data_IF_223576844855
#
_entry.id   IF_223576844855
#
_cell.length_a   1.000
_cell.length_b   1.000
_cell.length_c   1.000
_cell.angle_alpha   90.00
_cell.angle_beta   90.00
_cell.angle_gamma   90.00
#
_symmetry.space_group_name_H-M   'P 1'
#
loop_
_entity.id
_entity.type
_entity.pdbx_description
1 polymer ?
#
# COMPACT_ATOMS: atom_id res chain seq x y z
N UNK A 1 -2.11 21.37 -0.55
CA UNK A 1 -2.98 20.59 0.52
C UNK A 1 -2.26 19.33 1.65
N UNK A 2 -2.87 20.10 2.78
CA UNK A 2 -2.00 20.04 3.85
C UNK A 2 -2.32 17.80 4.18
N UNK A 3 -2.17 17.33 4.75
CA UNK A 3 -2.70 15.94 5.67
C UNK A 3 -3.45 16.05 6.03
N UNK A 4 -3.50 16.78 7.20
CA UNK A 4 -4.80 16.68 7.83
C UNK A 4 -5.87 17.52 7.38
N UNK A 5 -6.21 17.94 5.93
CA UNK A 5 -6.81 17.91 5.41
C UNK A 5 -7.98 16.48 4.95
N UNK A 6 -6.75 16.03 4.02
CA UNK A 6 -6.92 15.39 3.45
C UNK A 6 -7.56 13.95 4.39
N UNK A 7 -7.23 13.90 5.35
CA UNK A 7 -7.38 12.87 6.50
C UNK A 7 -8.91 13.37 7.15
N UNK A 8 -8.98 14.30 7.56
CA UNK A 8 -10.64 14.97 7.85
C UNK A 8 -11.63 14.87 6.34
N UNK A 9 -11.12 14.74 5.11
CA UNK A 9 -11.81 14.57 3.83
C UNK A 9 -12.28 13.08 3.90
N UNK A 10 -10.98 12.26 4.25
CA UNK A 10 -11.44 10.67 4.30
C UNK A 10 -12.38 10.07 5.13
N UNK A 11 -12.00 10.64 6.57
CA UNK A 11 -13.38 10.50 7.80
C UNK A 11 -14.62 10.64 7.31
N UNK A 12 -15.11 11.83 6.57
CA UNK A 12 -16.33 12.46 6.10
C UNK A 12 -16.58 11.21 5.15
N UNK A 13 -15.59 10.90 4.05
CA UNK A 13 -16.15 9.99 3.07
C UNK A 13 -16.30 8.46 3.71
N UNK A 14 -15.63 8.01 4.50
CA UNK A 14 -15.81 6.42 5.24
C UNK A 14 -16.74 6.60 6.24
N UNK A 15 -17.30 7.47 6.60
CA UNK A 15 -18.42 7.78 7.39
C UNK A 15 -19.88 7.75 6.67
N UNK A 16 -19.61 8.23 5.68
CA UNK A 16 -21.09 8.02 4.43
C UNK A 16 -20.89 6.86 3.41
N UNK A 17 -19.75 6.57 3.47
CA UNK A 17 -19.46 6.01 2.18
C UNK A 17 -19.39 4.21 2.64
N UNK A 18 -18.71 4.10 3.68
CA UNK A 18 -18.30 3.16 4.47
C UNK A 18 -17.89 2.92 5.58
N UNK A 19 -19.19 2.98 6.53
CA UNK A 19 -19.39 3.21 8.02
C UNK A 19 -18.78 2.01 8.49
N UNK A 20 -18.54 0.87 8.11
CA UNK A 20 -18.02 -0.39 8.72
C UNK A 20 -16.75 -0.02 9.19
N UNK A 21 -15.83 0.55 7.66
CA UNK A 21 -14.41 0.70 7.62
C UNK A 21 -13.90 1.76 8.88
N UNK A 22 -14.85 2.62 8.85
CA UNK A 22 -15.31 4.30 9.82
C UNK A 22 -14.86 3.48 11.20
N UNK A 23 -16.12 2.77 11.74
CA UNK A 23 -16.05 1.76 12.58
C UNK A 23 -14.88 1.79 13.42
N UNK A 24 -13.72 1.17 12.75
CA UNK A 24 -12.37 0.06 12.88
C UNK A 24 -11.66 1.47 13.33
N UNK A 25 -11.51 2.77 13.42
CA UNK A 25 -10.69 3.88 13.46
C UNK A 25 -10.40 3.65 14.88
N UNK A 26 -9.07 3.73 15.19
CA UNK A 26 -8.79 4.11 16.75
C UNK A 26 -8.83 5.47 16.78
N UNK A 27 -8.83 6.13 17.94
CA UNK A 27 -8.50 7.34 18.29
C UNK A 27 -7.26 7.38 18.26
N UNK A 28 -6.59 8.32 17.99
CA UNK A 28 -5.60 9.36 18.09
C UNK A 28 -4.72 8.72 19.09
N UNK A 29 -3.22 8.49 19.00
CA UNK A 29 -2.10 7.76 19.48
C UNK A 29 -1.48 9.19 20.76
N UNK A 30 -1.19 8.75 21.80
CA UNK A 30 -0.49 8.98 22.75
C UNK A 30 0.65 9.53 22.42
N UNK A 31 1.42 10.90 22.38
CA UNK A 31 2.92 11.72 22.21
C UNK A 31 3.99 10.56 22.50
N UNK A 32 3.64 9.87 23.91
CA UNK A 32 4.29 8.94 24.29
C UNK A 32 4.41 7.43 23.50
N UNK A 33 3.13 7.27 22.58
CA UNK A 33 3.30 6.02 21.64
C UNK A 33 3.81 6.68 20.58
N UNK A 34 3.60 7.96 19.87
CA UNK A 34 4.33 8.33 18.33
C UNK A 34 5.68 8.11 18.96
N UNK A 35 6.39 8.72 20.08
CA UNK A 35 7.64 9.24 20.23
C UNK A 35 8.67 7.63 20.57
N UNK A 36 7.63 6.71 21.22
CA UNK A 36 8.48 5.42 21.34
C UNK A 36 8.71 4.49 20.23
N UNK A 37 8.16 4.99 18.40
CA UNK A 37 7.84 4.13 17.49
C UNK A 37 10.06 4.18 16.96
N UNK A 38 10.28 5.48 17.06
CA UNK A 38 11.41 5.70 16.46
C UNK A 38 12.30 5.64 17.86
N UNK A 39 12.04 5.37 19.39
CA UNK A 39 13.33 5.05 20.43
C UNK A 39 14.65 5.98 20.42
N UNK A 40 14.02 7.06 19.98
CA UNK A 40 15.02 8.09 20.03
C UNK A 40 16.32 7.99 18.95
N UNK A 41 16.22 7.36 17.94
CA UNK A 41 17.39 6.40 17.16
C UNK A 41 17.19 7.05 15.76
N UNK A 42 15.92 7.55 15.54
CA UNK A 42 15.95 8.91 14.30
C UNK A 42 14.83 9.50 14.55
N UNK A 43 14.77 10.55 13.81
CA UNK A 43 13.69 11.48 13.48
C UNK A 43 12.60 10.82 12.70
N UNK A 44 11.25 10.52 13.11
CA UNK A 44 10.01 10.36 12.44
C UNK A 44 9.53 11.91 11.46
N UNK A 45 9.34 11.12 10.14
CA UNK A 45 8.71 12.16 9.53
C UNK A 45 7.59 12.70 9.79
N UNK A 46 7.26 14.26 10.24
CA UNK A 46 6.22 14.97 10.39
C UNK A 46 4.63 13.92 10.12
N UNK A 47 4.47 13.41 8.90
CA UNK A 47 3.39 13.51 8.31
C UNK A 47 3.21 12.25 8.96
N UNK A 48 3.98 11.06 9.59
CA UNK A 48 3.46 9.83 10.82
C UNK A 48 2.72 10.20 12.15
N UNK A 49 3.34 11.42 12.56
CA UNK A 49 2.44 12.19 13.50
C UNK A 49 1.73 12.79 13.48
N UNK A 50 1.55 13.59 12.46
CA UNK A 50 0.18 13.98 11.79
C UNK A 50 -1.33 12.63 11.80
N UNK A 51 -0.66 11.69 10.79
CA UNK A 51 -1.45 10.16 10.50
C UNK A 51 -1.86 9.97 12.00
N UNK A 52 -0.76 9.51 12.90
CA UNK A 52 -1.21 8.83 14.61
C UNK A 52 -1.82 10.14 15.29
N UNK A 53 -1.63 11.32 15.34
CA UNK A 53 -2.28 12.06 15.85
C UNK A 53 -3.59 12.67 15.63
N UNK A 54 -4.65 11.90 14.22
CA UNK A 54 -5.67 11.62 13.72
C UNK A 54 -6.40 10.47 14.21
N UNK A 55 -5.78 9.64 13.86
CA UNK A 55 -6.65 8.38 13.73
C UNK A 55 -5.07 7.44 14.22
N UNK A 56 -5.13 6.18 15.31
CA UNK A 56 -4.07 5.15 15.79
C UNK A 56 -4.37 4.33 15.09
N UNK A 57 -4.34 4.02 13.68
CA UNK A 57 -4.40 3.05 13.24
C UNK A 57 -6.08 2.59 12.82
N UNK A 58 -6.46 0.79 12.36
CA UNK A 58 -7.72 0.69 13.14
C UNK A 58 -7.58 -0.24 13.76
N UNK A 59 -8.47 -1.12 14.90
CA UNK A 59 -8.62 -2.06 15.78
C UNK A 59 -8.70 -3.37 15.35
N UNK A 60 -8.95 -3.66 13.77
CA UNK A 60 -9.56 -4.91 13.05
C UNK A 60 -8.66 -5.95 13.74
N UNK A 61 -8.67 -7.00 13.63
CA UNK A 61 -7.81 -8.44 13.74
C UNK A 61 -8.02 -8.97 12.21
N UNK A 62 -6.45 -8.63 12.13
CA UNK A 62 -6.18 -9.06 10.07
C UNK A 62 -6.04 -10.17 9.52
N UNK A 63 -6.77 -10.94 11.08
CA UNK A 63 -6.79 -12.43 10.86
C UNK A 63 -7.72 -12.91 9.25
N UNK A 64 -8.50 -11.86 9.20
CA UNK A 64 -9.87 -12.33 8.00
C UNK A 64 -9.95 -10.77 7.27
N UNK A 65 -10.31 -11.51 5.87
CA UNK A 65 -10.39 -9.82 5.38
C UNK A 65 -11.81 -9.63 5.29
N UNK A 66 -11.65 -8.31 6.30
CA UNK A 66 -12.64 -7.46 6.99
C UNK A 66 -12.68 -5.67 6.94
N UNK A 67 -13.43 -5.19 7.91
CA UNK A 67 -13.39 -3.91 7.51
C UNK A 67 -11.85 -3.04 8.03
N UNK A 68 -11.54 -2.29 7.50
CA UNK A 68 -10.58 -1.37 8.01
C UNK A 68 -9.75 -1.61 7.18
N UNK A 69 -9.95 -2.10 5.68
CA UNK A 69 -8.95 -2.38 4.79
C UNK A 69 -9.10 -1.13 3.91
N UNK A 70 -8.91 -0.02 3.73
CA UNK A 70 -9.46 0.95 2.90
C UNK A 70 -7.91 1.63 2.54
N UNK A 71 -7.33 1.39 3.01
CA UNK A 71 -5.89 2.20 2.25
C UNK A 71 -5.85 1.13 0.58
N UNK A 72 -5.47 1.66 -0.73
CA UNK A 72 -5.38 1.03 -1.83
C UNK A 72 -4.51 -0.03 -1.59
N UNK A 73 -5.16 -1.19 -2.47
CA UNK A 73 -4.60 -2.96 -2.11
C UNK A 73 -5.27 -3.37 -1.35
N UNK A 74 -6.25 -2.79 -0.82
CA UNK A 74 -6.54 -3.45 0.45
C UNK A 74 -5.70 -3.10 2.17
N UNK A 75 -4.50 -2.31 1.95
CA UNK A 75 -4.49 -2.31 3.30
C UNK A 75 -5.11 -1.59 4.42
N UNK A 76 -4.39 -2.50 5.79
CA UNK A 76 -4.99 -1.55 6.86
C UNK A 76 -3.63 -0.76 7.49
N UNK A 77 -4.03 0.35 7.81
CA UNK A 77 -3.29 1.10 8.45
C UNK A 77 -2.43 0.16 10.08
N UNK A 78 -1.63 0.70 10.16
CA UNK A 78 -1.50 -0.07 11.40
C UNK A 78 -1.08 0.48 12.59
N UNK A 79 -1.28 0.51 13.87
CA UNK A 79 -1.40 1.46 15.14
C UNK A 79 0.35 1.64 15.74
N UNK A 80 0.57 2.83 16.61
CA UNK A 80 1.47 2.82 16.80
C UNK A 80 2.63 2.28 17.38
N UNK A 81 1.92 0.81 18.13
CA UNK A 81 2.79 -0.23 18.84
C UNK A 81 3.34 -1.53 17.52
N UNK A 82 2.47 -1.45 16.69
CA UNK A 82 2.79 -2.21 15.24
C UNK A 82 3.71 -1.62 14.41
N UNK A 83 3.99 0.18 14.53
CA UNK A 83 4.92 0.51 13.86
C UNK A 83 6.02 0.45 14.84
N UNK A 84 6.14 -0.09 16.35
CA UNK A 84 7.39 0.24 16.95
C UNK A 84 7.89 -1.44 16.48
N UNK A 85 7.06 -2.61 17.02
CA UNK A 85 6.73 -3.97 16.90
C UNK A 85 7.58 -4.32 15.57
N UNK A 86 6.90 -3.68 14.19
CA UNK A 86 7.86 -4.07 12.79
C UNK A 86 9.39 -3.44 12.96
N UNK A 87 8.99 -2.14 13.05
CA UNK A 87 10.90 -2.03 13.21
C UNK A 87 11.49 -2.47 13.99
N UNK A 88 11.44 -3.33 14.67
CA UNK A 88 12.36 -4.04 15.73
C UNK A 88 12.41 -5.38 14.98
N UNK A 89 10.84 -5.80 14.29
CA UNK A 89 11.68 -7.07 13.33
C UNK A 89 12.48 -6.70 11.98
N UNK A 90 12.91 -5.52 11.93
CA UNK A 90 13.53 -5.00 10.61
C UNK A 90 14.99 -4.85 11.32
N UNK A 91 15.13 -4.50 12.45
CA UNK A 91 16.51 -4.55 13.16
C UNK A 91 16.73 -5.90 13.32
N UNK A 92 16.30 -6.77 13.68
CA UNK A 92 16.38 -8.33 13.89
C UNK A 92 16.85 -9.20 12.70
N UNK A 93 15.77 -8.60 11.80
CA UNK A 93 16.50 -9.47 10.30
C UNK A 93 17.59 -8.92 9.44
N UNK A 94 17.73 -7.45 9.82
CA UNK A 94 19.04 -6.47 9.46
C UNK A 94 20.11 -7.27 10.33
N UNK A 95 20.15 -7.48 11.81
CA UNK A 95 21.56 -8.40 12.14
C UNK A 95 21.70 -9.55 12.55
N UNK A 96 20.37 -10.59 11.81
CA UNK A 96 20.31 -11.88 11.59
C UNK A 96 20.99 -11.84 10.13
N UNK A 97 20.97 -10.60 9.56
CA UNK A 97 21.24 -10.75 7.92
C UNK A 97 23.03 -10.64 7.97
N UNK A 98 23.15 -10.16 8.98
CA UNK A 98 25.06 -9.68 8.97
C UNK A 98 25.71 -11.10 9.66
N UNK A 99 25.10 -11.59 10.49
CA UNK A 99 25.32 -12.70 10.50
C UNK A 99 26.12 -14.01 10.10
N UNK A 100 24.91 -13.79 8.96
CA UNK A 100 24.61 -15.10 7.75
C UNK A 100 25.50 -14.76 6.87
N UNK A 101 25.69 -13.31 6.83
CA UNK A 101 26.69 -12.99 5.51
C UNK A 101 25.72 -12.95 3.85
N UNK A 102 24.54 -12.34 4.47
CA UNK A 102 23.52 -12.28 2.89
C UNK A 102 23.43 -10.66 3.52
N UNK A 103 23.94 -9.86 3.87
CA UNK A 103 22.94 -8.32 3.99
C UNK A 103 22.71 -7.78 2.97
N UNK A 104 23.30 -8.69 2.00
CA UNK A 104 22.95 -7.35 0.57
C UNK A 104 21.59 -7.64 -0.42
N UNK A 105 21.22 -9.31 0.41
CA UNK A 105 20.07 -9.45 0.17
C UNK A 105 18.84 -8.76 1.01
N UNK A 106 18.71 -8.11 1.85
CA UNK A 106 18.18 -7.38 3.38
C UNK A 106 17.84 -6.61 3.21
N UNK A 107 19.23 -5.61 3.55
CA UNK A 107 19.47 -4.42 3.97
C UNK A 107 19.26 -3.55 3.14
N UNK A 108 18.01 -2.71 3.24
CA UNK A 108 17.79 -1.46 1.96
C UNK A 108 16.76 -2.68 0.92
N UNK A 109 16.35 -4.05 0.80
CA UNK A 109 15.40 -4.56 0.24
C UNK A 109 14.18 -5.08 0.83
N UNK A 110 14.39 -5.68 1.55
CA UNK A 110 13.10 -6.22 2.73
C UNK A 110 13.59 -5.47 4.05
N UNK A 111 14.42 -5.34 4.53
CA UNK A 111 14.40 -4.65 5.51
C UNK A 111 15.39 -3.73 5.83
N UNK A 112 14.96 -2.19 6.58
CA UNK A 112 15.93 -1.40 7.05
C UNK A 112 15.89 -0.77 8.25
N UNK A 113 16.60 -0.41 9.35
CA UNK A 113 16.89 -0.04 10.68
C UNK A 113 16.08 1.13 10.85
N UNK A 114 16.13 1.73 10.08
CA UNK A 114 15.18 3.40 9.74
C UNK A 114 14.06 3.20 8.68
N UNK A 115 13.19 2.15 8.63
CA UNK A 115 11.93 2.47 8.04
C UNK A 115 11.31 1.55 8.93
N UNK A 116 10.10 2.18 8.78
CA UNK A 116 9.10 2.28 10.10
C UNK A 116 7.22 1.42 9.05
N UNK A 117 7.04 0.75 9.40
CA UNK A 117 5.56 -0.12 8.93
C UNK A 117 4.11 1.28 8.64
N UNK A 118 3.68 1.13 7.74
CA UNK A 118 2.66 2.47 7.72
C UNK A 118 1.28 1.79 7.82
N UNK A 119 1.41 0.34 6.74
CA UNK A 119 0.38 -0.18 6.64
C UNK A 119 0.36 -1.87 6.36
N UNK A 120 -0.34 -2.93 6.69
CA UNK A 120 -0.42 -3.59 5.98
C UNK A 120 -1.42 -4.69 5.72
N UNK A 121 -1.36 -5.61 4.57
CA UNK A 121 -2.34 -6.38 3.79
C UNK A 121 -2.88 -7.47 5.09
N UNK A 122 -3.85 -8.77 5.07
CA UNK A 122 -4.11 -9.62 5.65
C UNK A 122 -2.98 -10.54 5.51
N UNK A 123 -2.20 -10.49 3.63
CA UNK A 123 -1.13 -11.53 3.36
C UNK A 123 -0.08 -11.08 3.71
N UNK A 124 0.56 -10.22 4.57
CA UNK A 124 1.70 -9.67 4.98
C UNK A 124 2.63 -8.82 4.63
N UNK A 125 2.03 -8.29 3.29
CA UNK A 125 2.35 -6.92 2.34
C UNK A 125 2.39 -5.52 3.22
N UNK A 126 3.52 -5.28 3.27
CA UNK A 126 3.71 -3.75 4.25
C UNK A 126 3.74 -2.67 3.13
N UNK A 127 3.15 -1.55 3.56
CA UNK A 127 3.59 -0.03 3.00
C UNK A 127 4.36 0.26 4.01
N UNK A 128 5.79 0.65 4.20
CA UNK A 128 6.55 0.78 4.77
C UNK A 128 7.18 2.82 4.95
N UNK A 129 7.23 3.55 5.66
CA UNK A 129 8.18 4.78 5.21
C UNK A 129 9.79 4.77 5.37
N UNK A 130 10.45 4.92 4.38
CA UNK A 130 12.06 5.26 4.53
C UNK A 130 12.24 6.80 5.53
N UNK A 131 13.34 6.02 6.42
CA UNK A 131 14.20 7.14 7.47
C UNK A 131 15.43 7.32 7.09
N UNK A 132 15.91 7.20 6.39
CA UNK A 132 17.32 6.72 5.86
C UNK A 132 17.69 8.77 5.14
N UNK A 133 18.53 8.90 5.72
CA UNK A 133 18.73 10.19 5.43
C UNK A 133 19.50 10.30 3.96
N UNK A 134 19.09 11.07 2.88
CA UNK A 134 19.45 11.22 1.59
C UNK A 134 17.74 11.68 0.60
N UNK A 135 17.73 11.06 -0.46
CA UNK A 135 16.71 11.20 -1.56
C UNK A 135 14.97 10.44 -1.62
N UNK A 136 15.36 9.48 -0.60
CA UNK A 136 14.39 8.57 -0.07
C UNK A 136 13.82 8.90 0.92
N UNK A 137 14.45 9.59 1.83
CA UNK A 137 13.73 10.58 2.99
C UNK A 137 12.28 11.06 3.05
N UNK A 138 11.35 10.29 3.78
CA UNK A 138 10.07 10.02 3.79
C UNK A 138 9.17 9.73 2.40
N UNK A 139 9.95 8.77 1.60
CA UNK A 139 9.34 7.91 0.42
C UNK A 139 8.72 6.61 1.29
N UNK A 140 7.26 6.20 1.04
CA UNK A 140 6.84 5.23 0.90
C UNK A 140 6.59 3.82 0.03
N UNK A 141 7.16 3.01 0.18
CA UNK A 141 8.18 1.76 0.15
C UNK A 141 6.79 0.81 0.01
N UNK A 142 6.69 -0.43 -1.12
CA UNK A 142 6.20 -1.45 -0.50
C UNK A 142 6.53 -2.95 -0.55
N UNK A 143 7.05 -3.72 0.74
CA UNK A 143 7.77 -4.71 1.27
C UNK A 143 6.15 -5.94 0.70
N UNK A 144 6.42 -6.37 0.03
CA UNK A 144 5.97 -7.83 -0.37
C UNK A 144 6.81 -9.00 0.32
N UNK A 145 6.34 -9.24 1.93
CA UNK A 145 6.96 -10.86 2.61
C UNK A 145 6.46 -11.70 2.18
N UNK A 146 5.51 -11.79 1.20
CA UNK A 146 5.27 -13.12 0.68
C UNK A 146 6.84 -13.86 -0.20
N UNK A 147 7.73 -13.09 -0.48
CA UNK A 147 8.75 -14.02 -1.89
C UNK A 147 9.47 -15.07 -1.09
N UNK A 148 9.60 -14.96 0.74
CA UNK A 148 10.07 -16.16 1.01
C UNK A 148 9.55 -17.37 0.84
N UNK A 149 8.21 -17.66 0.70
CA UNK A 149 7.54 -18.98 1.20
C UNK A 149 7.46 -19.95 0.40
N UNK A 150 7.00 -19.08 -1.44
CA UNK A 150 8.01 -20.02 -2.44
C UNK A 150 8.93 -19.98 -2.75
N UNK A 151 10.06 -20.81 -3.08
CA UNK A 151 11.45 -21.02 -3.29
C UNK A 151 11.08 -20.93 -4.37
N UNK A 152 12.09 -19.52 -5.16
CA UNK A 152 12.10 -19.39 -6.57
C UNK A 152 12.77 -18.12 -6.65
N UNK A 153 13.97 -17.62 -7.12
CA UNK A 153 14.96 -16.45 -7.86
C UNK A 153 13.96 -15.34 -7.55
N UNK A 154 15.03 -14.49 -6.40
CA UNK A 154 14.62 -12.92 -6.87
C UNK A 154 14.38 -12.23 -8.24
N UNK A 155 13.31 -11.64 -8.15
CA UNK A 155 13.22 -10.39 -9.49
C UNK A 155 14.18 -9.53 -8.91
N UNK A 156 15.16 -9.51 -9.68
CA UNK A 156 15.81 -8.22 -9.82
C UNK A 156 15.34 -7.06 -10.50
N UNK A 157 14.55 -6.07 -10.32
CA UNK A 157 14.97 -4.58 -10.34
C UNK A 157 14.84 -3.36 -9.52
N UNK A 158 15.70 -2.84 -9.28
CA UNK A 158 15.94 -1.62 -8.48
C UNK A 158 14.00 -0.81 -8.67
N UNK A 159 13.50 -0.51 -7.31
CA UNK A 159 12.70 0.61 -6.89
C UNK A 159 12.41 1.43 -8.20
N UNK A 160 12.22 1.86 -8.84
CA UNK A 160 11.97 2.97 -9.44
C UNK A 160 11.25 4.17 -8.82
N UNK A 161 11.47 5.67 -8.26
CA UNK A 161 10.86 6.57 -7.75
C UNK A 161 9.20 6.82 -8.52
N UNK A 162 8.70 7.08 -8.25
CA UNK A 162 7.34 7.50 -8.97
C UNK A 162 7.15 9.02 -8.55
N UNK A 163 7.94 9.91 -9.98
CA UNK A 163 7.60 11.25 -9.76
C UNK A 163 6.20 11.70 -9.42
N UNK A 164 5.48 13.13 -9.11
CA UNK A 164 3.92 12.87 -8.91
C UNK A 164 4.43 13.98 -9.87
N UNK A 165 3.98 13.69 -11.33
CA UNK A 165 3.37 14.69 -12.14
C UNK A 165 1.85 15.34 -12.42
N UNK A 166 1.59 16.58 -12.06
CA UNK A 166 0.70 17.29 -11.80
C UNK A 166 0.60 17.69 -13.58
N UNK A 167 0.41 17.37 -14.40
CA UNK A 167 -0.39 17.90 -15.60
C UNK A 167 -1.33 17.53 -16.52
N UNK A 168 -2.42 18.24 -16.96
CA UNK A 168 -3.67 18.22 -16.89
C UNK A 168 -3.05 18.23 -18.77
N UNK A 169 -4.10 17.89 -19.54
CA UNK A 169 -3.80 17.78 -21.09
C UNK A 169 -4.66 18.43 -21.74
N UNK A 170 -4.94 19.82 -22.25
CA UNK A 170 -6.11 20.32 -22.83
C UNK A 170 -5.33 20.09 -24.40
N UNK A 171 -6.29 19.66 -25.44
CA UNK A 171 -6.53 20.26 -26.89
C UNK A 171 -4.71 20.05 -27.75
N UNK A 172 -5.11 19.19 -29.07
CA UNK A 172 -5.19 19.60 -30.08
C UNK A 172 -5.00 18.42 -30.78
N UNK A 173 -5.78 18.00 -32.08
CA UNK A 173 -6.27 17.61 -33.44
C UNK A 173 -5.25 16.93 -34.02
N UNK A 174 -5.30 15.93 -34.52
CA UNK A 174 -5.19 14.95 -35.76
C UNK A 174 -4.00 14.92 -36.52
N UNK A 175 -3.57 13.49 -36.80
CA UNK A 175 -3.48 13.07 -38.00
C UNK A 175 -3.60 11.60 -38.49
N UNK A 176 -4.05 11.02 -39.47
CA UNK A 176 -4.51 9.95 -40.18
C UNK A 176 -3.33 9.10 -40.79
N UNK A 177 -3.53 7.88 -41.44
CA UNK A 177 -2.67 7.15 -42.51
C UNK A 177 -1.36 6.34 -42.09
N UNK A 178 -1.60 4.66 -41.91
CA UNK A 178 -2.20 4.29 -42.93
C UNK A 178 -2.11 3.12 -42.77
N UNK A 179 -2.20 1.66 -43.68
CA UNK A 179 -2.40 0.69 -43.47
C UNK A 179 -1.19 -0.50 -44.11
N UNK A 180 -0.81 -1.67 -43.92
CA UNK A 180 -0.87 -2.85 -45.02
C UNK A 180 0.21 -3.72 -44.50
N UNK A 181 -0.20 -4.69 -43.83
CA UNK A 181 0.11 -6.29 -44.38
C UNK A 181 1.49 -7.16 -44.80
N UNK A 182 1.66 -7.88 -44.46
CA UNK A 182 2.66 -9.54 -44.62
C UNK A 182 3.84 -9.62 -44.11
N UNK A 183 4.15 -10.86 -43.33
CA UNK A 183 4.00 -12.36 -43.98
C UNK A 183 4.04 -12.92 -43.04
N UNK A 184 3.69 -14.32 -42.45
CA UNK A 184 3.89 -14.92 -41.69
C UNK A 184 5.32 -16.56 -41.93
N UNK A 185 6.40 -16.12 -40.85
CA UNK A 185 6.94 -17.18 -40.78
C UNK A 185 8.43 -17.06 -40.19
N UNK A 186 7.95 -17.30 -39.05
CA UNK A 186 9.87 -17.90 -38.28
C UNK A 186 9.38 -17.70 -36.77
N UNK A 187 9.63 -19.20 -36.34
CA UNK A 187 9.12 -19.75 -35.09
C UNK A 187 10.45 -19.40 -34.37
N UNK A 188 10.07 -18.62 -33.41
CA UNK A 188 11.24 -17.91 -32.31
C UNK A 188 10.78 -17.77 -31.16
N UNK A 189 10.98 -18.06 -29.61
CA UNK A 189 10.26 -18.61 -28.69
C UNK A 189 9.86 -17.19 -28.28
N UNK A 190 8.38 -17.14 -28.03
CA UNK A 190 7.77 -15.54 -28.06
C UNK A 190 7.92 -15.39 -26.40
N UNK A 191 8.46 -13.91 -26.39
CA UNK A 191 8.36 -13.36 -24.97
C UNK A 191 7.03 -12.57 -25.10
N UNK A 192 6.64 -13.18 -23.93
CA UNK A 192 5.18 -12.42 -23.19
C UNK A 192 5.31 -11.19 -23.12
N UNK A 193 4.75 -10.63 -24.08
CA UNK A 193 5.14 -8.54 -23.72
C UNK A 193 3.48 -7.98 -23.13
N UNK A 194 3.96 -8.24 -21.92
CA UNK A 194 2.76 -8.15 -20.78
C UNK A 194 2.22 -6.83 -21.52
N UNK A 195 1.23 -6.33 -21.57
CA UNK A 195 0.54 -4.80 -22.17
C UNK A 195 0.28 -4.36 -21.24
N UNK A 196 0.82 -3.19 -20.79
CA UNK A 196 -0.28 -2.08 -20.22
C UNK A 196 -1.59 -1.97 -20.46
N UNK A 197 -2.43 -2.47 -19.46
CA UNK A 197 -3.50 -2.16 -19.90
C UNK A 197 -3.78 -0.90 -19.66
N UNK A 198 -3.55 0.29 -20.42
CA UNK A 198 -4.29 1.65 -19.72
C UNK A 198 -5.85 1.56 -19.44
N UNK A 199 -6.05 1.73 -18.12
CA UNK A 199 -7.21 1.62 -17.57
C UNK A 199 -8.07 3.14 -18.37
N UNK A 200 -8.52 3.25 -19.83
CA UNK A 200 -9.56 4.66 -19.76
C UNK A 200 -10.95 4.55 -19.33
N UNK A 201 -10.66 5.36 -18.00
CA UNK A 201 -11.69 5.72 -17.44
C UNK A 201 -12.96 6.65 -18.22
N UNK A 202 -12.94 6.33 -18.86
CA UNK A 202 -14.45 7.12 -19.53
C UNK A 202 -15.49 6.27 -19.95
N UNK A 203 -16.92 6.18 -18.96
CA UNK A 203 -18.32 5.89 -18.97
C UNK A 203 -18.43 4.54 -19.20
N UNK A 204 -18.63 3.84 -18.58
CA UNK A 204 -19.90 2.77 -18.11
C UNK A 204 -19.42 1.91 -16.70
N UNK A 205 -21.11 2.05 -15.88
CA UNK A 205 -21.09 1.57 -14.68
C UNK A 205 -20.05 0.12 -14.70
N UNK A 206 -20.36 -0.37 -13.14
CA UNK A 206 -19.53 -2.04 -12.98
C UNK A 206 -20.96 -2.43 -13.49
N UNK A 207 -20.75 -3.91 -14.25
CA UNK A 207 -21.86 -5.02 -14.32
C UNK A 207 -22.21 -6.09 -13.20
N UNK A 208 -23.09 -5.61 -12.09
CA UNK A 208 -23.28 -6.74 -11.38
C UNK A 208 -24.73 -6.89 -11.62
N UNK A 209 -24.84 -8.30 -12.16
CA UNK A 209 -26.07 -8.97 -11.90
C UNK A 209 -27.26 -9.20 -10.41
N UNK A 210 -28.48 -8.62 -11.00
CA UNK A 210 -29.35 -9.24 -9.62
C UNK A 210 -29.30 -10.33 -9.54
N UNK A 211 -29.14 -11.01 -8.24
CA UNK A 211 -29.16 -11.61 -7.33
C UNK A 211 -30.76 -11.28 -6.55
N UNK A 212 -31.53 -12.65 -6.14
CA UNK A 212 -33.34 -12.31 -5.99
C UNK A 212 -32.76 -12.32 -4.08
N UNK A 213 -33.33 -10.84 -4.08
CA UNK A 213 -33.87 -10.62 -2.04
C UNK A 213 -34.44 -11.81 -1.38
N UNK A 214 -33.95 -12.52 -0.92
CA UNK A 214 -34.97 -13.41 0.32
C UNK A 214 -35.78 -12.44 1.33
N UNK A 215 -36.67 -12.09 1.64
CA UNK A 215 -37.08 -11.05 2.43
C UNK A 215 -37.57 -11.81 3.43
N UNK A 216 -37.89 -11.25 4.61
CA UNK A 216 -38.00 -12.44 6.42
C UNK A 216 -39.44 -13.13 6.34
N UNK A 217 -39.61 -14.15 6.84
CA UNK A 217 -40.78 -15.10 6.69
C UNK A 217 -41.94 -13.83 7.80
N UNK A 218 -43.64 -14.05 7.32
CA UNK A 218 -44.26 -13.22 7.80
C UNK A 218 -44.88 -14.16 9.47
N UNK A 219 -45.24 -13.79 10.07
CA UNK A 219 -46.08 -14.34 10.80
C UNK A 219 -47.10 -15.05 11.01
N UNK A 220 -47.51 -16.04 11.02
CA UNK A 220 -48.93 -16.66 10.37
C UNK A 220 -50.13 -16.22 11.66
N UNK A 221 -51.22 -16.42 11.18
CA UNK A 221 -52.50 -16.61 12.17
C UNK A 221 -52.53 -17.26 13.04
#
# INVERSE_FOLDING_TARGET
MQLQDVLNRLDRWLEVNASDDFGTLNPPATASEIDAIAEDRFSLVPEIRTWLDHHNGVSTHFRHSGPGGFIPGGHYPVDAERMLLGQRDMEQDVAWSQEDDNADFVVGRTAHVKWVPLSSTHVGTQLIVDHREGPTYGAVLEIDQDLELWGGRALQEPVRDVPGDTRIPGDRTARRHGDRQGDPSRDGPRVGRYEQRRLDVTREGPPWGTGRTGGPPRPSP
#
